data_IF_792643442129
#
_entry.id   IF_792643442129
#
_cell.length_a   1.000
_cell.length_b   1.000
_cell.length_c   1.000
_cell.angle_alpha   90.00
_cell.angle_beta   90.00
_cell.angle_gamma   90.00
#
_symmetry.space_group_name_H-M   'P 1'
#
loop_
_entity.id
_entity.type
_entity.pdbx_description
1 polymer ?
#
# COMPACT_ATOMS: atom_id res chain seq x y z
N UNK A 1 -48.96 -14.37 -26.22
CA UNK A 1 -48.16 -13.70 -25.23
C UNK A 1 -48.99 -12.74 -24.12
N UNK A 2 -49.28 -11.80 -25.17
CA UNK A 2 -50.10 -10.54 -24.71
C UNK A 2 -51.46 -10.77 -23.97
N UNK A 3 -52.11 -11.65 -25.09
CA UNK A 3 -53.72 -11.81 -25.11
C UNK A 3 -54.08 -13.08 -23.91
N UNK A 4 -53.12 -13.84 -23.29
CA UNK A 4 -52.94 -14.46 -21.92
C UNK A 4 -53.00 -14.03 -20.99
N UNK A 5 -52.19 -12.82 -20.86
CA UNK A 5 -51.79 -11.87 -19.87
C UNK A 5 -52.94 -10.57 -19.53
N UNK A 6 -54.26 -10.80 -20.51
CA UNK A 6 -55.30 -9.81 -20.44
C UNK A 6 -56.22 -10.58 -19.07
N UNK A 7 -56.09 -11.87 -19.27
CA UNK A 7 -57.10 -12.39 -18.95
C UNK A 7 -56.94 -12.99 -17.45
N UNK A 8 -55.93 -12.99 -17.39
CA UNK A 8 -55.31 -13.79 -16.03
C UNK A 8 -55.58 -12.85 -14.80
N UNK A 9 -56.18 -14.24 -13.91
CA UNK A 9 -56.09 -13.76 -12.24
C UNK A 9 -55.16 -12.44 -11.57
N UNK A 10 -55.69 -11.79 -10.72
CA UNK A 10 -54.95 -10.48 -10.46
C UNK A 10 -53.20 -11.13 -9.33
N UNK A 11 -53.91 -12.01 -8.59
CA UNK A 11 -52.87 -13.33 -8.38
C UNK A 11 -51.79 -13.40 -8.58
N UNK A 12 -51.73 -14.02 -10.39
CA UNK A 12 -51.07 -14.83 -11.15
C UNK A 12 -49.56 -13.47 -11.84
N UNK A 13 -50.88 -12.10 -12.00
CA UNK A 13 -49.91 -10.57 -12.28
C UNK A 13 -49.60 -10.53 -11.08
N UNK A 14 -49.51 -10.32 -10.07
CA UNK A 14 -48.53 -10.36 -8.95
C UNK A 14 -47.72 -11.00 -8.73
N UNK A 15 -47.93 -12.63 -8.65
CA UNK A 15 -46.74 -13.70 -8.77
C UNK A 15 -45.40 -13.35 -9.88
N UNK A 16 -46.48 -13.04 -11.11
CA UNK A 16 -44.98 -12.75 -12.35
C UNK A 16 -44.18 -11.88 -11.74
N UNK A 17 -44.87 -10.39 -11.58
CA UNK A 17 -43.70 -9.21 -10.95
C UNK A 17 -43.15 -9.54 -9.95
N UNK A 18 -43.35 -9.97 -8.88
CA UNK A 18 -42.43 -10.35 -8.00
C UNK A 18 -41.53 -11.29 -8.51
N UNK A 19 -41.86 -12.46 -9.44
CA UNK A 19 -41.01 -13.81 -9.45
C UNK A 19 -39.84 -12.75 -10.43
N UNK A 20 -40.25 -11.83 -11.73
CA UNK A 20 -39.32 -10.89 -12.12
C UNK A 20 -38.30 -10.25 -11.12
N UNK A 21 -38.94 -9.38 -10.50
CA UNK A 21 -37.98 -8.58 -9.53
C UNK A 21 -37.28 -9.55 -8.59
N UNK A 22 -37.63 -11.06 -7.99
CA UNK A 22 -36.38 -11.54 -7.46
C UNK A 22 -35.95 -12.16 -8.24
N UNK A 23 -36.02 -12.55 -9.34
CA UNK A 23 -34.80 -12.99 -10.22
C UNK A 23 -33.66 -11.87 -10.69
N UNK A 24 -34.80 -10.69 -10.70
CA UNK A 24 -33.88 -10.03 -11.26
C UNK A 24 -32.74 -9.35 -10.11
N UNK A 25 -32.98 -9.60 -8.85
CA UNK A 25 -32.84 -8.79 -7.68
C UNK A 25 -31.27 -10.63 -7.25
N UNK A 26 -31.66 -11.29 -7.61
CA UNK A 26 -30.71 -12.88 -7.15
C UNK A 26 -29.12 -12.61 -8.27
N UNK A 27 -29.73 -12.26 -9.88
CA UNK A 27 -28.69 -11.97 -10.73
C UNK A 27 -27.96 -10.65 -10.61
N UNK A 28 -28.71 -9.57 -9.62
CA UNK A 28 -27.81 -8.38 -9.37
C UNK A 28 -26.69 -9.10 -8.01
N UNK A 29 -27.18 -9.83 -7.45
CA UNK A 29 -26.14 -10.24 -6.08
C UNK A 29 -25.25 -11.26 -6.67
N UNK A 30 -25.18 -12.20 -7.39
CA UNK A 30 -24.31 -12.95 -7.76
C UNK A 30 -23.46 -12.02 -8.60
N UNK A 31 -23.68 -11.34 -9.46
CA UNK A 31 -22.61 -9.98 -9.78
C UNK A 31 -22.10 -9.01 -9.12
N UNK A 32 -22.63 -8.73 -8.13
CA UNK A 32 -22.16 -7.86 -7.11
C UNK A 32 -21.06 -8.85 -6.22
N UNK A 33 -21.59 -9.97 -5.76
CA UNK A 33 -20.63 -10.44 -4.92
C UNK A 33 -19.36 -11.01 -5.91
N UNK A 34 -19.58 -11.50 -7.33
CA UNK A 34 -18.31 -11.93 -7.53
C UNK A 34 -17.30 -10.76 -8.10
N UNK A 35 -18.28 -9.67 -7.98
CA UNK A 35 -17.06 -8.14 -8.35
C UNK A 35 -16.45 -7.71 -7.15
N UNK A 36 -17.37 -8.24 -5.70
CA UNK A 36 -16.31 -7.92 -4.56
C UNK A 36 -15.46 -8.71 -4.15
N UNK A 37 -15.59 -10.08 -4.88
CA UNK A 37 -14.55 -11.09 -4.44
C UNK A 37 -13.12 -10.94 -5.39
N UNK A 38 -13.73 -10.23 -6.36
CA UNK A 38 -12.49 -9.96 -7.99
C UNK A 38 -11.64 -8.77 -7.06
N UNK A 39 -12.13 -7.70 -6.46
CA UNK A 39 -11.56 -6.58 -6.38
C UNK A 39 -10.85 -6.53 -5.04
N UNK A 40 -11.16 -7.16 -3.79
CA UNK A 40 -11.72 -6.89 -2.83
C UNK A 40 -9.87 -7.61 -1.74
N UNK A 41 -9.57 -6.76 -0.70
CA UNK A 41 -8.56 -6.92 -0.05
C UNK A 41 -8.21 -8.43 -0.55
N UNK A 42 -7.01 -9.29 -0.70
CA UNK A 42 -6.78 -10.30 -1.15
C UNK A 42 -7.41 -11.40 -2.64
N UNK A 43 -8.28 -10.47 -2.83
CA UNK A 43 -8.26 -10.83 -3.89
C UNK A 43 -7.82 -10.97 -5.07
N UNK A 44 -8.20 -11.13 -6.35
CA UNK A 44 -6.61 -11.30 -7.57
C UNK A 44 -6.21 -10.03 -8.05
N UNK A 45 -7.73 -8.99 -8.05
CA UNK A 45 -6.93 -7.61 -8.76
C UNK A 45 -5.99 -6.83 -7.17
N UNK A 46 -6.20 -7.12 -6.51
CA UNK A 46 -5.53 -6.74 -4.82
C UNK A 46 -4.14 -7.49 -5.16
N UNK A 47 -4.03 -8.71 -5.48
CA UNK A 47 -3.01 -9.35 -5.12
C UNK A 47 -2.17 -9.17 -6.41
N UNK A 48 -2.49 -8.56 -7.44
CA UNK A 48 -1.66 -8.38 -8.90
C UNK A 48 -1.43 -7.04 -8.53
N UNK A 49 -1.93 -6.05 -7.94
CA UNK A 49 -1.11 -4.91 -7.30
C UNK A 49 -0.26 -5.05 -6.36
N UNK A 50 -0.52 -5.66 -5.28
CA UNK A 50 0.81 -6.05 -4.50
C UNK A 50 1.53 -6.47 -4.97
N UNK A 51 1.57 -7.64 -5.30
CA UNK A 51 2.61 -8.23 -6.30
C UNK A 51 3.92 -7.49 -7.04
N UNK A 52 2.78 -6.17 -7.95
CA UNK A 52 3.45 -5.21 -8.82
C UNK A 52 4.81 -4.43 -8.05
N UNK A 53 3.70 -3.93 -6.66
CA UNK A 53 4.36 -3.25 -5.62
C UNK A 53 5.84 -3.75 -5.21
N UNK A 54 5.95 -5.25 -4.58
CA UNK A 54 6.87 -5.84 -4.18
C UNK A 54 7.57 -6.12 -5.46
N UNK A 55 7.49 -6.16 -6.99
CA UNK A 55 8.79 -6.70 -7.45
C UNK A 55 8.88 -4.90 -7.84
N UNK A 56 8.53 -3.70 -7.61
CA UNK A 56 9.18 -2.77 -7.94
C UNK A 56 10.05 -2.61 -6.58
N UNK A 57 9.54 -2.81 -5.45
CA UNK A 57 10.43 -2.91 -4.04
C UNK A 57 11.75 -3.54 -4.60
N UNK A 58 11.69 -4.78 -4.70
CA UNK A 58 12.77 -5.42 -4.79
C UNK A 58 14.05 -5.14 -5.83
N UNK A 59 13.11 -4.58 -6.85
CA UNK A 59 14.32 -3.96 -7.96
C UNK A 59 14.62 -2.56 -8.05
N UNK A 60 13.98 -1.59 -6.96
CA UNK A 60 14.32 -0.26 -7.09
C UNK A 60 14.51 -0.11 -5.59
N UNK A 61 15.84 0.95 -5.88
CA UNK A 61 16.73 0.87 -4.28
C UNK A 61 15.64 1.94 -3.51
N UNK A 62 15.43 1.67 -1.96
CA UNK A 62 14.50 2.67 -1.45
C UNK A 62 15.29 4.01 -1.17
N UNK A 63 14.50 5.20 -1.39
CA UNK A 63 15.13 6.59 -1.70
C UNK A 63 15.51 6.92 -0.21
N UNK A 64 14.87 6.65 1.15
CA UNK A 64 14.58 6.77 2.40
C UNK A 64 15.78 6.14 3.09
N UNK A 65 16.01 5.00 2.17
CA UNK A 65 17.69 4.25 3.08
C UNK A 65 18.30 4.71 2.55
N UNK A 66 19.88 5.54 3.11
CA UNK A 66 20.86 5.72 2.85
C UNK A 66 21.97 4.68 1.93
N UNK A 67 21.15 3.65 2.28
CA UNK A 67 22.49 2.50 2.04
C UNK A 67 23.22 2.69 0.23
N UNK A 68 22.19 3.26 -0.44
CA UNK A 68 23.20 3.40 -2.35
C UNK A 68 24.19 4.68 -2.27
N UNK A 69 23.44 5.23 -0.99
CA UNK A 69 24.57 6.64 -0.87
C UNK A 69 26.03 6.45 -0.33
N UNK A 70 25.40 5.88 0.58
CA UNK A 70 26.84 5.06 1.13
C UNK A 70 27.58 4.23 -0.21
N UNK A 71 27.51 3.25 -0.48
CA UNK A 71 27.65 2.83 -1.61
C UNK A 71 28.56 3.43 -2.65
N UNK A 72 27.56 4.44 -3.35
CA UNK A 72 28.19 5.85 -3.86
C UNK A 72 29.24 6.38 -3.29
N UNK A 73 29.23 6.73 -1.97
CA UNK A 73 30.54 7.50 -1.34
C UNK A 73 31.38 6.50 -1.79
N UNK A 74 31.15 4.93 -1.16
CA UNK A 74 32.66 4.04 -1.50
C UNK A 74 33.12 4.33 -2.95
N UNK A 75 32.23 3.87 -3.81
CA UNK A 75 32.89 3.52 -5.23
C UNK A 75 33.59 5.23 -5.59
N UNK A 76 33.39 6.27 -5.25
CA UNK A 76 34.06 7.36 -4.85
C UNK A 76 35.56 7.27 -4.40
N UNK A 77 35.52 6.26 -4.12
CA UNK A 77 37.17 5.99 -3.56
C UNK A 77 37.83 5.33 -3.89
N UNK A 78 37.44 4.55 -5.22
CA UNK A 78 38.03 3.55 -5.93
C UNK A 78 37.87 3.91 -7.65
N UNK A 79 37.60 4.83 -7.40
CA UNK A 79 37.31 5.62 -8.98
C UNK A 79 38.89 5.55 -9.82
N UNK A 80 38.61 5.14 -11.02
CA UNK A 80 39.65 4.78 -12.02
C UNK A 80 39.43 5.93 -12.98
N UNK A 81 38.78 6.99 -13.36
CA UNK A 81 38.97 7.70 -14.12
C UNK A 81 37.82 8.88 -13.61
N UNK A 82 38.16 10.16 -14.54
CA UNK A 82 37.38 11.56 -14.37
C UNK A 82 35.91 11.54 -14.82
N UNK A 83 35.42 10.34 -15.71
CA UNK A 83 34.46 10.76 -15.99
C UNK A 83 33.29 9.79 -15.59
N UNK A 84 33.88 9.06 -14.70
CA UNK A 84 33.52 7.83 -13.93
C UNK A 84 32.70 8.67 -12.18
N UNK A 85 34.23 9.29 -11.89
CA UNK A 85 34.29 10.37 -10.68
C UNK A 85 32.75 11.61 -11.35
N UNK A 86 32.31 12.16 -12.48
CA UNK A 86 31.33 12.60 -12.79
C UNK A 86 30.13 12.32 -12.44
N UNK A 87 29.96 10.84 -13.74
CA UNK A 87 28.98 9.90 -13.13
C UNK A 87 28.29 9.76 -11.29
N UNK A 88 29.32 9.29 -11.08
CA UNK A 88 28.97 9.40 -9.02
C UNK A 88 28.75 10.41 -8.60
N UNK A 89 29.13 11.80 -8.65
CA UNK A 89 29.38 13.30 -8.31
C UNK A 89 27.66 13.03 -8.74
N UNK A 90 26.81 12.85 -9.78
CA UNK A 90 25.80 13.00 -11.24
C UNK A 90 24.69 12.37 -9.97
N UNK A 91 25.03 11.40 -9.54
CA UNK A 91 24.40 10.70 -8.61
C UNK A 91 23.97 11.07 -7.23
N UNK A 92 25.58 11.01 -6.35
CA UNK A 92 25.48 11.55 -5.23
C UNK A 92 24.36 12.88 -4.77
N UNK A 93 24.57 13.94 -5.87
CA UNK A 93 23.37 14.74 -6.09
C UNK A 93 21.81 14.40 -6.12
N UNK A 94 21.75 13.17 -7.15
CA UNK A 94 20.31 12.81 -7.27
C UNK A 94 19.83 12.37 -6.14
N UNK A 95 20.96 11.46 -5.52
CA UNK A 95 20.12 10.81 -4.34
C UNK A 95 19.79 11.53 -3.11
N UNK A 96 20.67 12.95 -3.02
CA UNK A 96 20.18 13.16 -1.64
C UNK A 96 19.08 14.22 -2.25
N UNK A 97 18.70 14.63 -3.38
CA UNK A 97 17.58 15.47 -3.55
C UNK A 97 16.89 14.61 -3.53
N UNK A 98 16.17 13.47 -3.92
CA UNK A 98 15.56 12.55 -4.17
C UNK A 98 15.28 12.03 -2.13
N UNK A 99 16.38 11.79 -1.68
CA UNK A 99 16.04 11.73 -0.26
C UNK A 99 15.03 13.01 0.79
N UNK A 100 16.00 14.26 0.14
CA UNK A 100 14.90 15.53 0.81
C UNK A 100 13.77 15.69 -0.10
N UNK A 101 13.46 15.23 -0.87
CA UNK A 101 11.85 15.23 -1.57
C UNK A 101 10.94 14.13 -0.91
N UNK A 102 11.86 13.06 -1.05
CA UNK A 102 10.55 11.97 -0.05
C UNK A 102 10.51 12.21 1.20
N UNK A 103 11.47 13.01 2.03
CA UNK A 103 11.46 12.74 3.77
C UNK A 103 10.27 14.32 3.71
N UNK A 104 10.47 14.94 2.77
CA UNK A 104 9.17 15.96 3.02
C UNK A 104 7.80 16.11 2.51
N UNK A 105 7.70 15.14 1.22
CA UNK A 105 7.01 14.23 1.26
C UNK A 105 5.98 13.60 2.45
N UNK A 106 6.56 12.70 3.02
CA UNK A 106 6.37 11.73 4.61
C UNK A 106 5.73 12.99 5.28
N UNK A 107 6.84 13.92 5.68
CA UNK A 107 5.99 15.04 6.42
C UNK A 107 4.58 15.93 6.10
N UNK A 108 4.09 15.80 5.11
CA UNK A 108 3.25 16.15 5.07
C UNK A 108 1.89 15.28 4.67
N UNK A 109 2.35 14.04 4.70
CA UNK A 109 2.05 12.65 4.61
C UNK A 109 0.39 12.72 5.90
N UNK A 110 -0.61 12.33 5.28
CA UNK A 110 -2.16 12.51 6.71
C UNK A 110 -2.52 11.00 6.65
N UNK A 111 -1.71 10.21 5.76
CA UNK A 111 -2.15 8.41 5.34
C UNK A 111 -1.88 7.64 7.19
N UNK A 112 -0.26 7.92 6.76
CA UNK A 112 0.15 6.55 7.85
C UNK A 112 0.47 7.62 9.35
N UNK A 113 -0.36 7.31 10.12
CA UNK A 113 -0.87 7.71 11.19
C UNK A 113 -0.22 7.54 12.63
N UNK A 114 0.67 6.09 12.37
CA UNK A 114 1.37 5.39 13.81
C UNK A 114 2.51 6.51 14.32
N UNK A 115 2.49 7.06 15.63
CA UNK A 115 3.05 8.11 15.84
C UNK A 115 4.12 7.35 15.81
N UNK A 116 4.80 5.92 16.13
CA UNK A 116 6.09 5.44 16.37
C UNK A 116 6.97 5.40 15.16
N UNK A 117 5.79 5.45 13.90
CA UNK A 117 6.58 4.84 12.80
C UNK A 117 6.68 6.39 12.06
N UNK A 118 6.04 7.30 12.45
CA UNK A 118 6.67 8.89 11.53
C UNK A 118 7.35 9.00 12.94
N UNK A 119 7.45 9.12 13.78
CA UNK A 119 8.89 9.71 14.76
C UNK A 119 9.98 8.66 14.19
N UNK A 120 10.26 7.19 14.33
CA UNK A 120 11.22 6.91 13.31
C UNK A 120 11.23 7.48 11.87
N UNK A 121 10.92 7.81 11.24
CA UNK A 121 11.21 8.03 9.64
C UNK A 121 11.74 9.70 9.90
N UNK A 122 10.50 10.26 10.20
CA UNK A 122 10.72 11.98 10.07
C UNK A 122 11.92 12.45 11.00
N UNK A 123 12.11 11.72 12.40
CA UNK A 123 13.30 12.39 13.01
C UNK A 123 14.30 11.34 13.53
N UNK A 124 14.19 9.98 14.10
CA UNK A 124 14.98 9.43 14.42
C UNK A 124 16.26 8.82 13.41
N UNK A 125 15.28 8.60 11.92
CA UNK A 125 16.38 8.02 11.29
C UNK A 125 16.69 9.04 10.11
N UNK A 126 15.94 10.58 10.09
CA UNK A 126 16.10 11.64 9.18
C UNK A 126 17.67 11.88 9.91
N UNK A 127 17.46 12.21 11.05
CA UNK A 127 18.96 13.34 11.59
C UNK A 127 20.13 12.39 11.27
N UNK A 128 20.03 11.21 11.69
CA UNK A 128 21.95 10.60 10.90
C UNK A 128 21.85 10.53 9.92
N UNK A 129 20.73 10.34 8.77
CA UNK A 129 21.16 10.57 7.07
C UNK A 129 21.37 12.13 6.55
N UNK A 130 20.69 12.78 7.13
CA UNK A 130 20.92 14.36 7.06
C UNK A 130 22.56 15.01 7.78
N UNK A 131 23.01 13.99 8.66
CA UNK A 131 24.28 14.23 9.19
C UNK A 131 25.77 13.75 8.18
N UNK A 132 24.58 12.40 7.45
CA UNK A 132 25.74 11.53 6.73
C UNK A 132 26.12 12.71 5.86
N UNK A 133 24.46 12.98 4.98
CA UNK A 133 24.65 13.98 3.40
C UNK A 133 25.93 15.16 3.87
N UNK A 134 25.72 15.71 4.78
CA UNK A 134 26.26 16.99 5.27
C UNK A 134 28.15 16.35 5.16
N UNK A 135 27.86 15.69 6.42
CA UNK A 135 29.85 15.31 6.24
C UNK A 135 29.78 14.68 5.08
N UNK A 136 29.65 13.73 4.09
CA UNK A 136 29.43 13.86 2.47
C UNK A 136 30.30 14.74 1.54
N UNK A 137 29.09 15.52 1.76
CA UNK A 137 29.12 16.55 0.58
C UNK A 137 30.00 18.05 0.89
N UNK A 138 30.17 18.11 2.22
CA UNK A 138 30.90 19.45 2.62
C UNK A 138 32.98 19.05 3.11
N UNK A 139 32.91 17.39 3.27
CA UNK A 139 34.01 17.22 3.93
C UNK A 139 34.95 16.06 2.89
N UNK A 140 33.65 14.95 2.58
CA UNK A 140 34.42 13.70 2.00
C UNK A 140 34.82 14.21 0.34
N UNK A 141 33.93 14.63 -0.56
CA UNK A 141 33.21 14.88 -1.58
C UNK A 141 34.75 16.23 -2.20
N UNK A 142 35.25 16.84 -1.17
CA UNK A 142 35.94 17.63 -1.83
C UNK A 142 37.82 16.76 -1.37
N UNK A 143 37.50 15.81 -0.45
CA UNK A 143 38.82 14.88 -0.19
C UNK A 143 38.96 14.36 -1.25
N UNK A 144 38.02 13.64 -1.88
CA UNK A 144 38.02 12.82 -2.61
C UNK A 144 38.64 13.85 -4.39
N UNK A 145 38.06 14.86 -4.48
CA UNK A 145 38.39 15.67 -5.50
C UNK A 145 39.64 16.32 -5.67
N UNK A 146 39.90 16.31 -4.21
CA UNK A 146 41.65 16.54 -3.85
C UNK A 146 42.65 15.87 -4.24
N UNK A 147 42.51 14.36 -4.05
CA UNK A 147 43.09 13.20 -4.61
C UNK A 147 43.31 12.81 -2.64
N UNK A 148 43.15 13.40 -2.04
CA UNK A 148 43.38 13.14 -0.42
C UNK A 148 42.39 12.27 0.26
N UNK A 149 42.96 10.87 -0.20
CA UNK A 149 42.41 9.85 0.08
C UNK A 149 42.49 9.26 1.10
N UNK A 150 43.74 9.99 1.99
CA UNK A 150 43.89 9.70 3.54
C UNK A 150 42.85 10.16 4.37
N UNK A 151 42.10 10.78 4.09
CA UNK A 151 41.04 11.84 4.86
C UNK A 151 39.60 11.22 4.13
N UNK A 152 39.92 10.97 2.73
CA UNK A 152 38.21 10.15 2.09
C UNK A 152 38.42 8.88 3.21
N UNK A 153 39.16 7.96 3.00
CA UNK A 153 39.36 6.70 3.95
C UNK A 153 38.72 6.76 5.29
N UNK A 154 39.53 7.96 6.06
CA UNK A 154 39.38 8.07 7.56
C UNK A 154 37.18 8.70 7.38
N UNK A 155 37.19 9.73 6.56
CA UNK A 155 35.79 9.78 6.57
C UNK A 155 34.50 8.57 6.29
N UNK A 156 34.98 8.18 5.44
CA UNK A 156 34.32 6.97 5.00
C UNK A 156 34.20 5.94 5.83
N UNK A 157 35.09 5.55 6.45
CA UNK A 157 35.43 4.45 7.98
C UNK A 157 34.76 4.40 8.91
N UNK A 158 34.91 6.08 8.99
CA UNK A 158 34.52 6.10 10.41
C UNK A 158 33.03 7.16 10.44
N UNK A 159 32.61 8.91 10.40
CA UNK A 159 31.73 9.46 10.03
C UNK A 159 30.46 8.88 9.41
N UNK A 160 30.58 8.45 8.13
CA UNK A 160 29.92 8.12 7.29
C UNK A 160 29.41 6.90 7.79
N UNK A 161 30.11 5.87 7.79
CA UNK A 161 29.74 4.86 8.44
C UNK A 161 29.14 4.35 9.91
N UNK A 162 29.26 5.42 11.01
CA UNK A 162 28.87 5.55 11.95
C UNK A 162 27.15 6.16 12.02
N UNK A 163 27.03 6.94 10.67
CA UNK A 163 25.69 7.14 10.35
C UNK A 163 24.80 6.80 10.08
N UNK A 164 25.25 6.16 8.80
CA UNK A 164 24.82 4.65 7.83
C UNK A 164 24.38 4.02 9.12
N UNK A 165 25.06 3.40 9.87
CA UNK A 165 24.46 2.19 10.83
C UNK A 165 23.41 3.06 11.79
N UNK A 166 23.93 4.15 12.24
CA UNK A 166 22.87 4.58 13.00
C UNK A 166 21.15 4.75 12.36
N UNK A 167 21.12 5.16 10.89
CA UNK A 167 20.13 5.74 10.24
C UNK A 167 19.69 3.95 9.99
N UNK A 168 20.04 2.83 9.45
CA UNK A 168 19.64 1.46 10.00
C UNK A 168 18.83 1.30 10.92
N UNK A 169 19.70 1.33 11.99
CA UNK A 169 18.69 1.13 13.14
C UNK A 169 17.36 1.44 13.89
N UNK A 170 17.14 2.90 13.35
CA UNK A 170 16.09 3.39 13.13
C UNK A 170 14.74 2.44 11.94
N UNK A 171 15.58 2.37 10.63
CA UNK A 171 14.78 1.78 9.29
C UNK A 171 14.37 0.68 9.87
N UNK A 172 14.88 -0.23 10.10
CA UNK A 172 14.96 -1.79 10.05
C UNK A 172 13.96 -2.24 10.97
N UNK A 173 13.80 -1.68 12.21
CA UNK A 173 12.30 -2.22 13.49
C UNK A 173 11.41 -1.55 12.82
N UNK A 174 11.52 -0.37 12.30
CA UNK A 174 10.60 0.75 11.64
C UNK A 174 9.75 -0.25 10.50
N UNK A 175 10.72 -1.08 9.37
CA UNK A 175 10.04 -2.07 8.52
C UNK A 175 9.30 -2.98 8.57
N UNK A 176 9.44 -3.70 9.97
CA UNK A 176 8.81 -4.74 10.23
C UNK A 176 7.85 -4.65 11.27
N UNK A 177 7.62 -3.36 11.75
CA UNK A 177 6.49 -2.58 12.91
C UNK A 177 5.62 -2.13 11.62
N UNK A 178 5.67 -1.94 10.16
CA UNK A 178 5.18 -1.52 9.31
C UNK A 178 4.28 -2.78 8.34
N UNK A 179 5.29 -3.59 8.32
CA UNK A 179 4.63 -5.21 7.96
C UNK A 179 3.72 -5.53 8.76
N UNK A 180 3.54 -5.84 10.08
CA UNK A 180 3.29 -5.94 11.19
C UNK A 180 1.98 -5.07 10.61
N UNK A 181 1.88 -4.03 11.00
CA UNK A 181 0.31 -2.88 10.96
C UNK A 181 -0.08 -3.26 9.66
N UNK A 182 0.60 -3.31 8.48
CA UNK A 182 -0.44 -4.16 7.40
C UNK A 182 -1.06 -5.24 7.20
N UNK A 183 -0.30 -6.06 7.79
CA UNK A 183 -0.69 -7.57 8.33
C UNK A 183 -2.32 -7.27 8.71
N UNK A 184 -2.10 -6.35 9.66
CA UNK A 184 -3.47 -6.41 10.89
C UNK A 184 -4.61 -5.90 10.15
N UNK A 185 -4.32 -4.49 9.45
CA UNK A 185 -5.32 -4.30 8.55
C UNK A 185 -5.77 -4.89 7.41
N UNK A 186 -5.14 -5.72 6.55
CA UNK A 186 -5.41 -7.00 5.96
C UNK A 186 -6.40 -7.70 6.40
N UNK A 187 -6.36 -8.63 8.02
CA UNK A 187 -6.90 -9.58 8.37
C UNK A 187 -8.20 -8.40 9.19
N UNK A 188 -7.97 -7.59 9.68
CA UNK A 188 -9.40 -6.72 9.93
C UNK A 188 -10.44 -6.59 8.59
N UNK A 189 -9.56 -6.11 7.50
CA UNK A 189 -10.45 -5.79 6.18
C UNK A 189 -10.94 -7.24 5.63
N UNK A 190 -10.16 -8.48 6.13
CA UNK A 190 -10.90 -9.61 5.14
C UNK A 190 -12.24 -9.72 6.49
N UNK A 191 -12.13 -9.61 7.82
CA UNK A 191 -13.19 -10.01 8.85
C UNK A 191 -14.22 -9.15 9.00
N UNK A 192 -14.12 -7.50 8.17
CA UNK A 192 -15.28 -6.77 7.75
C UNK A 192 -15.55 -7.56 6.46
N UNK A 193 -15.05 -8.18 5.49
CA UNK A 193 -15.85 -8.18 4.52
C UNK A 193 -16.58 -9.15 5.07
N UNK A 194 -16.40 -10.21 5.66
CA UNK A 194 -16.99 -11.76 5.84
C UNK A 194 -17.91 -11.43 6.68
N UNK A 195 -17.78 -10.83 7.91
CA UNK A 195 -18.79 -10.21 8.53
C UNK A 195 -19.93 -9.84 7.96
N UNK A 196 -20.13 -8.43 7.09
CA UNK A 196 -20.90 -7.99 6.40
C UNK A 196 -21.37 -8.77 5.66
N UNK A 197 -20.96 -9.46 4.48
CA UNK A 197 -21.46 -10.46 3.65
C UNK A 197 -22.68 -11.75 4.70
N UNK A 198 -22.20 -11.79 5.49
CA UNK A 198 -23.05 -12.68 6.55
C UNK A 198 -24.60 -12.18 6.86
N UNK A 199 -24.20 -10.69 7.11
CA UNK A 199 -25.39 -9.94 7.42
C UNK A 199 -26.05 -9.51 6.20
N UNK A 200 -25.47 -9.09 5.14
CA UNK A 200 -26.65 -9.25 3.68
C UNK A 200 -27.17 -10.75 3.27
N UNK A 201 -26.43 -11.68 3.46
CA UNK A 201 -26.97 -12.94 3.45
C UNK A 201 -28.19 -13.54 4.23
N UNK A 202 -27.98 -13.36 5.54
CA UNK A 202 -28.96 -13.19 6.90
C UNK A 202 -30.65 -11.85 6.29
N UNK A 203 -30.09 -10.98 6.40
CA UNK A 203 -30.97 -10.19 5.78
C UNK A 203 -31.63 -10.55 4.54
N UNK A 204 -30.78 -11.00 3.51
CA UNK A 204 -31.49 -11.37 1.52
C UNK A 204 -32.53 -12.62 2.16
N UNK A 205 -32.02 -13.22 3.11
CA UNK A 205 -32.97 -14.89 3.31
C UNK A 205 -34.19 -14.45 4.37
N UNK A 206 -33.88 -13.36 5.39
CA UNK A 206 -34.96 -12.99 6.12
C UNK A 206 -36.12 -12.05 5.08
N UNK A 207 -35.74 -11.04 4.41
CA UNK A 207 -36.72 -10.52 3.66
C UNK A 207 -37.65 -11.35 2.66
N UNK A 208 -36.42 -12.49 1.75
CA UNK A 208 -37.30 -13.68 1.25
C UNK A 208 -38.42 -14.66 1.93
N UNK A 209 -38.09 -14.85 3.45
CA UNK A 209 -39.05 -15.55 4.06
C UNK A 209 -40.34 -14.82 4.33
N UNK A 210 -40.09 -13.18 4.90
CA UNK A 210 -40.97 -12.46 5.25
C UNK A 210 -42.27 -12.14 4.49
N UNK A 211 -41.58 -12.18 3.39
CA UNK A 211 -42.37 -11.42 2.07
C UNK A 211 -43.19 -12.98 1.61
N UNK A 212 -42.42 -14.22 1.37
CA UNK A 212 -43.09 -15.02 1.15
C UNK A 212 -44.42 -15.46 2.02
N UNK A 213 -43.77 -15.84 3.35
CA UNK A 213 -45.17 -15.80 4.20
C UNK A 213 -45.82 -14.84 4.33
N UNK A 214 -45.89 -13.79 4.17
CA UNK A 214 -46.54 -12.27 3.64
C UNK A 214 -47.88 -12.70 2.72
N UNK A 215 -47.31 -13.10 1.29
CA UNK A 215 -48.03 -13.54 0.52
C UNK A 215 -48.79 -14.50 1.00
N UNK A 216 -48.54 -15.54 1.65
CA UNK A 216 -49.26 -16.96 2.16
C UNK A 216 -50.44 -16.63 2.82
N UNK A 217 -50.11 -15.35 3.78
CA UNK A 217 -51.17 -15.13 4.64
C UNK A 217 -52.13 -14.45 3.95
N UNK A 218 -51.66 -13.27 3.04
CA UNK A 218 -52.77 -12.65 2.41
C UNK A 218 -53.55 -13.34 1.09
N UNK A 219 -52.77 -14.54 0.86
CA UNK A 219 -53.50 -15.28 -0.24
C UNK A 219 -54.51 -16.13 0.38
N UNK A 220 -54.71 -16.35 1.88
CA UNK A 220 -55.29 -17.39 2.29
C UNK A 220 -56.70 -16.60 2.46
N UNK A 221 -56.50 -15.27 3.16
CA UNK A 221 -57.91 -14.84 3.42
C UNK A 221 -58.08 -14.24 2.44
N UNK A 222 -57.87 -14.00 1.49
CA UNK A 222 -59.04 -13.62 0.01
C UNK A 222 -59.33 -14.49 -0.73
N UNK A 223 -59.27 -15.75 -0.58
CA UNK A 223 -60.28 -17.16 -1.08
C UNK A 223 -61.63 -17.19 -0.11
#
# INVERSE_FOLDING_TARGET
>A
MLTRFKNSKVKDKLAMLVGVFTLGFVLFALIAFNTLNEIKIQGPYYNRIAAGKDMIADVLPPPLFIVESYVTAIRMTIASSDSEMDELLGRAKRQRALFDERHQFWVNDTVITDPKVKQALLKDAYEPAKAFFEVRDSQFIPAVKRGDMKTANALIRGPLKRYYVQHRSFIDPMIEDLKIANKNVENEADQVVYSRTLWLIFLSVFFIVATSIGAGYGLSRSI
#
